data_IF_317151853565
#
_entry.id   IF_317151853565
#
_cell.length_a   1.000
_cell.length_b   1.000
_cell.length_c   1.000
_cell.angle_alpha   90.00
_cell.angle_beta   90.00
_cell.angle_gamma   90.00
#
_symmetry.space_group_name_H-M   'P 1'
#
loop_
_entity.id
_entity.type
_entity.pdbx_description
1 polymer ?
#
# COMPACT_ATOMS: atom_id res chain seq x y z
N UNK A 1 32.94 -7.18 -11.39
CA UNK A 1 33.35 -7.79 -12.42
C UNK A 1 33.05 -7.52 -13.89
N UNK A 2 34.02 -6.73 -14.36
CA UNK A 2 34.60 -6.85 -15.74
C UNK A 2 35.75 -7.58 -15.70
N UNK A 3 36.03 -8.18 -16.80
CA UNK A 3 36.72 -9.10 -17.43
C UNK A 3 38.43 -8.36 -17.68
N UNK A 4 39.19 -8.88 -17.32
CA UNK A 4 40.52 -9.43 -17.93
C UNK A 4 40.88 -9.67 -19.12
N UNK A 5 40.61 -8.51 -20.17
CA UNK A 5 41.64 -9.21 -21.43
C UNK A 5 42.84 -9.54 -21.34
N UNK A 6 43.43 -10.75 -21.80
CA UNK A 6 44.07 -12.02 -22.23
C UNK A 6 44.02 -12.25 -23.75
N UNK A 7 45.31 -12.40 -24.31
CA UNK A 7 45.73 -12.71 -25.81
C UNK A 7 45.32 -11.44 -26.86
N UNK A 8 46.69 -11.26 -27.51
CA UNK A 8 47.58 -11.45 -28.21
C UNK A 8 48.88 -11.55 -28.71
N UNK A 9 49.91 -12.13 -28.24
CA UNK A 9 50.81 -13.21 -29.13
C UNK A 9 50.95 -12.18 -30.19
N UNK A 10 52.13 -12.09 -30.95
CA UNK A 10 52.74 -11.84 -31.82
C UNK A 10 52.84 -12.45 -33.12
N UNK A 11 52.69 -11.81 -34.22
CA UNK A 11 52.85 -12.49 -35.51
C UNK A 11 54.44 -12.18 -35.72
N UNK A 12 55.65 -13.28 -36.28
CA UNK A 12 56.27 -12.92 -36.72
C UNK A 12 56.46 -12.82 -38.18
N UNK A 13 57.28 -11.56 -38.88
CA UNK A 13 57.37 -11.61 -40.16
C UNK A 13 59.05 -11.33 -40.49
N UNK A 14 59.59 -11.81 -41.40
CA UNK A 14 60.91 -12.62 -41.37
C UNK A 14 61.95 -11.58 -41.12
N UNK A 15 62.98 -12.62 -41.25
CA UNK A 15 64.42 -12.04 -40.64
C UNK A 15 64.81 -12.10 -42.38
N UNK A 16 65.04 -11.16 -43.15
CA UNK A 16 65.69 -11.56 -44.49
C UNK A 16 67.35 -11.07 -43.68
N UNK A 17 68.39 -12.20 -43.99
CA UNK A 17 69.73 -11.82 -44.06
C UNK A 17 70.26 -10.46 -44.46
N UNK A 18 70.74 -9.78 -43.93
CA UNK A 18 71.57 -8.52 -44.20
C UNK A 18 72.35 -8.83 -43.25
N UNK A 19 73.93 -9.54 -44.15
CA UNK A 19 74.98 -9.82 -44.19
C UNK A 19 75.33 -8.99 -42.96
N UNK A 20 76.03 -9.59 -41.77
CA UNK A 20 76.58 -8.98 -40.96
C UNK A 20 78.13 -9.26 -41.64
N UNK A 21 78.75 -8.07 -42.50
CA UNK A 21 79.84 -7.56 -42.97
C UNK A 21 80.39 -7.78 -41.21
N UNK A 22 81.32 -8.29 -40.54
CA UNK A 22 81.97 -8.30 -39.48
C UNK A 22 82.80 -7.08 -39.65
N UNK A 23 82.96 -6.11 -39.11
CA UNK A 23 83.77 -5.08 -38.46
C UNK A 23 84.42 -6.31 -37.51
N UNK A 24 85.35 -6.54 -37.66
CA UNK A 24 86.25 -6.74 -36.99
C UNK A 24 87.72 -5.57 -36.46
N UNK A 25 86.78 -4.54 -35.89
CA UNK A 25 87.42 -3.43 -35.00
C UNK A 25 87.16 -4.08 -33.85
N UNK A 26 88.58 -4.32 -32.94
CA UNK A 26 88.53 -4.14 -31.52
C UNK A 26 87.45 -3.63 -30.61
N UNK A 27 86.71 -4.08 -30.04
CA UNK A 27 85.49 -2.98 -29.86
C UNK A 27 86.60 -2.79 -28.35
N UNK A 28 86.30 -1.40 -28.71
CA UNK A 28 87.89 -1.09 -27.69
C UNK A 28 87.38 -0.85 -26.55
N UNK A 29 88.12 -0.86 -24.82
CA UNK A 29 87.42 -0.45 -23.95
C UNK A 29 87.06 0.38 -23.47
N UNK A 30 87.50 1.59 -24.47
CA UNK A 30 86.87 2.83 -24.34
C UNK A 30 85.67 2.89 -24.54
N UNK A 31 84.87 1.91 -25.52
CA UNK A 31 83.68 2.59 -26.52
C UNK A 31 82.50 1.52 -25.20
N UNK A 32 83.03 0.21 -24.92
CA UNK A 32 82.49 0.01 -23.66
C UNK A 32 82.35 0.50 -22.48
N UNK A 33 83.25 1.65 -22.07
CA UNK A 33 83.08 2.49 -21.10
C UNK A 33 82.47 3.75 -21.54
N UNK A 34 82.43 4.15 -22.73
CA UNK A 34 81.31 5.20 -23.19
C UNK A 34 79.92 4.77 -23.02
N UNK A 35 79.82 3.48 -23.36
CA UNK A 35 78.09 2.95 -23.48
C UNK A 35 78.47 2.70 -21.32
N UNK A 36 78.97 2.30 -20.88
CA UNK A 36 78.66 2.11 -19.41
C UNK A 36 78.46 3.66 -18.80
N UNK A 37 79.14 4.44 -19.32
CA UNK A 37 79.12 6.11 -19.02
C UNK A 37 77.42 6.31 -19.21
N UNK A 38 77.28 6.22 -20.73
CA UNK A 38 75.42 6.61 -21.33
C UNK A 38 74.48 5.83 -20.74
N UNK A 39 74.82 4.80 -20.55
CA UNK A 39 73.54 3.89 -19.57
C UNK A 39 73.58 3.72 -18.12
N UNK A 40 74.94 4.83 -17.28
CA UNK A 40 74.99 5.47 -16.07
C UNK A 40 74.07 6.63 -15.71
N UNK A 41 73.99 7.32 -17.07
CA UNK A 41 73.32 8.78 -17.17
C UNK A 41 72.09 8.59 -17.43
N UNK A 42 71.41 7.58 -18.79
CA UNK A 42 70.03 6.58 -18.34
C UNK A 42 69.64 6.53 -17.43
N UNK A 43 70.34 5.86 -16.58
CA UNK A 43 69.64 4.98 -15.63
C UNK A 43 69.28 5.74 -14.59
N UNK A 44 70.46 7.23 -14.38
CA UNK A 44 70.33 7.99 -13.70
C UNK A 44 69.01 9.44 -13.73
N UNK A 45 69.07 9.73 -15.06
CA UNK A 45 67.68 10.47 -15.58
C UNK A 45 66.25 9.91 -15.23
N UNK A 46 66.41 8.31 -15.77
CA UNK A 46 65.46 7.38 -15.48
C UNK A 46 64.88 7.33 -13.55
N UNK A 47 65.63 7.55 -13.22
CA UNK A 47 65.96 7.49 -11.47
C UNK A 47 65.09 8.28 -11.01
N UNK A 48 65.64 9.58 -11.48
CA UNK A 48 65.02 11.26 -11.46
C UNK A 48 63.22 11.46 -11.86
N UNK A 49 63.17 11.10 -13.18
CA UNK A 49 62.06 10.90 -13.29
C UNK A 49 60.86 9.96 -12.73
N UNK A 50 61.52 8.47 -12.35
CA UNK A 50 60.58 7.65 -11.28
C UNK A 50 60.35 8.62 -10.54
N UNK A 51 61.28 9.15 -9.98
CA UNK A 51 60.94 10.06 -8.42
C UNK A 51 60.27 10.96 -8.50
N UNK A 52 60.19 11.83 -9.46
CA UNK A 52 59.17 12.93 -9.61
C UNK A 52 57.73 12.44 -9.67
N UNK A 53 57.35 11.21 -10.79
CA UNK A 53 56.04 10.55 -10.49
C UNK A 53 55.59 10.09 -9.32
N UNK A 54 56.85 9.65 -9.11
CA UNK A 54 56.25 8.79 -7.69
C UNK A 54 55.72 9.90 -6.29
N UNK A 55 56.39 11.31 -6.09
CA UNK A 55 56.04 12.37 -5.96
C UNK A 55 54.57 13.00 -6.03
N UNK A 56 54.64 12.48 -7.33
CA UNK A 56 53.17 13.48 -8.01
C UNK A 56 52.21 12.27 -7.74
N UNK A 57 52.23 10.57 -7.23
CA UNK A 57 51.23 9.95 -7.09
C UNK A 57 51.38 10.27 -5.92
N UNK A 58 51.97 10.70 -4.93
CA UNK A 58 51.86 10.72 -3.39
C UNK A 58 50.96 11.77 -2.51
N UNK A 59 51.17 13.06 -3.50
CA UNK A 59 50.83 14.45 -3.68
C UNK A 59 49.15 14.17 -4.32
N UNK A 60 48.63 13.32 -5.42
CA UNK A 60 47.47 12.91 -5.85
C UNK A 60 46.56 12.10 -4.72
N UNK A 61 47.30 10.77 -4.27
CA UNK A 61 46.95 10.39 -3.31
C UNK A 61 46.07 10.78 -2.09
N UNK A 62 47.22 11.51 -1.41
CA UNK A 62 46.10 12.67 -0.88
C UNK A 62 45.36 13.29 -0.93
N UNK A 63 45.40 14.21 -2.18
CA UNK A 63 43.94 15.00 -2.62
C UNK A 63 43.14 13.74 -2.64
N UNK A 64 43.17 12.99 -3.30
CA UNK A 64 42.13 11.80 -2.94
C UNK A 64 41.81 10.87 -1.55
N UNK A 65 42.30 10.84 -0.32
CA UNK A 65 42.17 10.62 0.66
C UNK A 65 41.46 11.74 1.37
N UNK A 66 41.71 12.95 0.93
CA UNK A 66 40.99 14.26 1.45
C UNK A 66 39.64 14.22 0.93
N UNK A 67 39.09 13.80 -0.30
CA UNK A 67 38.04 13.78 -1.05
C UNK A 67 37.37 12.65 -0.47
N UNK A 68 37.87 11.34 -0.09
CA UNK A 68 37.18 10.36 0.58
C UNK A 68 36.90 10.44 1.59
N UNK A 69 37.22 11.21 2.34
CA UNK A 69 36.81 11.49 3.64
C UNK A 69 35.82 12.44 3.93
N UNK A 70 35.63 13.44 2.95
CA UNK A 70 34.84 14.73 3.23
C UNK A 70 33.69 13.47 2.16
N UNK A 71 33.30 12.66 1.54
CA UNK A 71 32.26 11.64 0.90
C UNK A 71 32.31 10.89 2.28
N UNK A 72 33.16 10.41 2.72
CA UNK A 72 32.68 9.44 3.90
C UNK A 72 31.21 9.91 4.55
N UNK A 73 31.91 11.51 5.15
CA UNK A 73 31.47 12.52 6.27
C UNK A 73 29.83 12.52 5.52
N UNK A 74 29.22 13.21 4.00
CA UNK A 74 28.55 13.52 3.50
C UNK A 74 27.75 11.75 3.59
N UNK A 75 28.45 10.81 3.23
CA UNK A 75 27.58 9.95 3.28
C UNK A 75 26.91 9.53 4.93
N UNK A 76 27.71 9.56 5.68
CA UNK A 76 27.35 8.96 7.08
C UNK A 76 26.11 9.87 7.55
N UNK A 77 26.24 11.43 7.28
CA UNK A 77 24.64 12.25 7.24
C UNK A 77 23.87 12.09 6.40
N UNK A 78 23.86 11.63 5.04
CA UNK A 78 22.78 11.02 4.44
C UNK A 78 22.32 9.61 5.31
N UNK A 79 23.02 8.83 5.48
CA UNK A 79 22.34 7.51 6.14
C UNK A 79 21.50 7.92 7.32
N UNK A 80 22.42 8.82 8.58
CA UNK A 80 21.70 9.49 9.91
C UNK A 80 20.08 9.84 9.63
N UNK A 81 20.16 11.02 8.24
CA UNK A 81 19.31 11.52 7.98
C UNK A 81 17.88 10.57 7.26
N UNK A 82 18.32 9.73 6.67
CA UNK A 82 17.89 8.35 6.21
C UNK A 82 17.06 7.65 7.18
N UNK A 83 17.57 7.21 8.02
CA UNK A 83 17.38 6.65 9.54
C UNK A 83 16.27 7.20 9.94
N UNK A 84 15.98 8.37 10.50
CA UNK A 84 15.17 9.82 11.11
C UNK A 84 14.24 9.65 9.85
N UNK A 85 13.94 9.88 8.96
CA UNK A 85 12.90 10.07 7.93
C UNK A 85 11.95 8.83 7.63
N UNK A 86 12.82 7.25 8.21
CA UNK A 86 11.92 5.86 7.66
C UNK A 86 11.33 5.88 9.37
N UNK A 87 11.51 6.50 10.63
CA UNK A 87 11.29 6.11 11.67
C UNK A 87 9.58 7.17 11.91
N UNK A 88 9.97 8.08 11.59
CA UNK A 88 9.11 9.37 10.76
C UNK A 88 7.87 8.83 9.79
N UNK A 89 8.15 7.94 8.98
CA UNK A 89 7.21 7.77 8.14
C UNK A 89 6.73 6.81 8.65
N UNK A 90 7.32 5.81 9.39
CA UNK A 90 6.59 4.34 9.84
C UNK A 90 5.44 5.02 10.80
N UNK A 91 5.87 6.19 11.97
CA UNK A 91 5.00 7.04 12.63
C UNK A 91 3.54 7.58 11.92
N UNK A 92 4.16 8.08 10.76
CA UNK A 92 2.84 8.21 10.31
C UNK A 92 1.78 7.31 9.21
N UNK A 93 2.54 6.36 8.71
CA UNK A 93 1.87 4.93 8.14
C UNK A 93 1.00 4.75 9.52
N UNK A 94 1.55 4.27 10.80
CA UNK A 94 0.65 4.11 12.02
C UNK A 94 -0.68 4.69 12.72
N UNK A 95 -0.55 6.32 12.23
CA UNK A 95 -1.05 7.40 12.34
C UNK A 95 -2.41 7.48 11.05
N UNK A 96 -1.97 7.21 10.19
CA UNK A 96 -2.48 6.93 9.11
C UNK A 96 -3.87 5.82 9.40
N UNK A 97 -3.44 4.41 9.20
CA UNK A 97 -4.27 3.80 9.65
C UNK A 97 -4.81 3.25 10.80
N UNK A 98 -4.47 4.20 11.83
CA UNK A 98 -5.44 4.64 13.17
C UNK A 98 -6.63 5.55 12.17
N UNK A 99 -6.51 6.32 11.50
CA UNK A 99 -7.25 7.16 11.32
C UNK A 99 -8.38 6.67 10.53
N UNK A 100 -7.72 6.00 9.59
CA UNK A 100 -8.81 5.15 8.96
C UNK A 100 -9.66 4.09 9.58
N UNK A 101 -8.92 3.51 10.65
CA UNK A 101 -10.21 2.57 11.84
C UNK A 101 -11.21 3.30 12.29
N UNK A 102 -10.66 4.54 12.52
CA UNK A 102 -11.42 6.00 13.15
C UNK A 102 -12.73 6.35 12.55
N UNK A 103 -12.26 6.55 11.58
CA UNK A 103 -13.27 7.05 10.18
C UNK A 103 -13.92 6.34 10.02
N UNK A 104 -13.67 4.43 9.62
CA UNK A 104 -14.61 3.60 9.51
C UNK A 104 -15.53 3.06 10.10
N UNK A 105 -15.24 3.25 11.47
CA UNK A 105 -16.27 3.00 12.66
C UNK A 105 -17.04 4.02 12.87
N UNK A 106 -16.59 5.26 13.20
CA UNK A 106 -17.80 6.48 12.97
C UNK A 106 -18.78 6.50 12.06
N UNK A 107 -18.35 6.18 10.75
CA UNK A 107 -19.40 5.65 9.32
C UNK A 107 -20.19 5.21 9.84
N UNK A 108 -19.59 4.10 10.28
CA UNK A 108 -20.51 2.27 10.78
C UNK A 108 -21.11 2.86 11.42
N UNK A 109 -21.12 3.39 12.83
CA UNK A 109 -21.73 4.35 13.44
C UNK A 109 -22.63 4.80 13.35
N UNK A 110 -23.03 5.77 12.85
CA UNK A 110 -23.37 6.82 11.98
C UNK A 110 -24.66 6.14 11.17
N UNK A 111 -24.30 4.80 10.30
CA UNK A 111 -25.27 3.96 9.76
C UNK A 111 -26.15 3.07 10.34
N UNK A 112 -25.90 2.62 11.54
CA UNK A 112 -26.11 1.70 12.13
C UNK A 112 -27.77 1.45 12.23
N UNK A 113 -28.13 2.79 12.17
CA UNK A 113 -29.77 3.33 12.37
C UNK A 113 -30.36 2.97 10.56
N UNK A 114 -29.56 3.15 9.75
CA UNK A 114 -30.17 3.23 8.33
C UNK A 114 -30.60 2.41 7.81
N UNK A 115 -31.48 2.19 6.93
CA UNK A 115 -31.99 0.18 6.02
C UNK A 115 -31.63 1.32 4.39
N UNK A 116 -31.51 0.52 3.34
CA UNK A 116 -31.58 0.66 2.61
C UNK A 116 -32.31 -0.60 1.55
N UNK A 117 -33.60 0.43 1.02
CA UNK A 117 -33.72 0.06 0.29
C UNK A 117 -33.96 0.06 -1.23
N UNK A 118 -34.28 -1.30 -2.32
CA UNK A 118 -33.52 -0.86 -4.06
C UNK A 118 -34.88 -1.78 -4.32
N UNK A 119 -34.86 -1.21 -6.17
CA UNK A 119 -36.29 -1.20 -6.41
C UNK A 119 -37.22 -0.49 -6.79
N UNK A 120 -37.53 0.26 -6.14
CA UNK A 120 -38.46 1.14 -5.90
C UNK A 120 -38.43 2.03 -6.56
N UNK A 121 -39.88 2.20 -7.98
CA UNK A 121 -39.96 2.31 -9.09
C UNK A 121 -39.61 4.23 -9.37
N UNK A 122 -39.00 4.75 -9.48
CA UNK A 122 -39.27 6.10 -9.49
C UNK A 122 -40.27 6.50 -9.78
N UNK A 123 -40.30 8.05 -8.74
CA UNK A 123 -41.84 8.61 -8.90
C UNK A 123 -42.94 8.18 -7.85
N UNK A 124 -42.77 6.63 -7.58
CA UNK A 124 -43.92 6.11 -6.61
C UNK A 124 -43.77 6.71 -5.38
N UNK A 125 -43.08 7.44 -5.05
CA UNK A 125 -43.21 7.98 -3.32
C UNK A 125 -44.36 9.58 -3.48
N UNK A 126 -44.43 10.04 -4.24
CA UNK A 126 -45.18 11.27 -4.08
C UNK A 126 -44.27 12.34 -3.71
N UNK A 127 -45.18 12.96 -3.10
CA UNK A 127 -44.34 14.17 -2.62
C UNK A 127 -43.44 14.04 -1.18
N UNK A 128 -44.24 13.28 -0.05
CA UNK A 128 -43.44 12.96 1.01
C UNK A 128 -42.87 11.35 1.26
N UNK A 129 -41.71 11.46 1.25
CA UNK A 129 -41.07 10.05 1.75
C UNK A 129 -41.06 9.12 2.54
N UNK A 130 -40.96 9.77 3.84
CA UNK A 130 -41.52 9.05 4.95
C UNK A 130 -42.74 8.62 4.99
N UNK A 131 -44.12 9.50 4.63
CA UNK A 131 -45.70 8.94 4.65
C UNK A 131 -44.99 7.77 3.91
N UNK A 132 -44.46 7.78 2.59
CA UNK A 132 -44.56 6.59 1.51
C UNK A 132 -43.71 5.40 2.03
N UNK A 133 -42.88 5.32 2.78
CA UNK A 133 -42.54 4.27 3.60
C UNK A 133 -43.35 3.73 4.77
N UNK A 134 -44.13 4.46 5.47
CA UNK A 134 -45.12 4.44 6.62
C UNK A 134 -46.29 3.27 6.06
N UNK A 135 -46.60 3.96 5.18
CA UNK A 135 -47.65 3.13 4.18
C UNK A 135 -46.95 1.78 3.60
N UNK A 136 -45.85 1.73 2.89
CA UNK A 136 -45.03 0.70 2.55
C UNK A 136 -45.05 -0.50 3.58
N UNK A 137 -44.75 0.02 4.57
CA UNK A 137 -44.18 -1.24 6.14
C UNK A 137 -45.06 -1.05 6.42
N UNK A 138 -46.12 -0.37 6.68
CA UNK A 138 -47.55 -1.13 6.99
C UNK A 138 -48.33 -2.15 6.27
N UNK A 139 -48.86 -1.54 4.92
CA UNK A 139 -49.39 -2.43 3.54
C UNK A 139 -48.66 -4.27 3.62
N UNK A 140 -46.89 -3.92 3.48
CA UNK A 140 -46.30 -5.18 2.82
C UNK A 140 -45.33 -5.91 3.71
N UNK A 141 -45.43 -5.17 5.36
CA UNK A 141 -44.36 -5.89 6.07
C UNK A 141 -45.42 -5.90 7.49
N UNK A 142 -46.97 -5.55 7.20
CA UNK A 142 -47.85 -5.30 8.51
C UNK A 142 -47.02 -4.93 9.84
N UNK A 143 -45.90 -4.00 9.29
CA UNK A 143 -45.18 -3.32 10.96
C UNK A 143 -46.10 -1.61 10.83
N UNK A 144 -46.24 -1.76 11.95
CA UNK A 144 -47.00 -0.16 12.77
C UNK A 144 -46.36 0.32 13.74
N UNK A 145 -46.45 1.68 14.17
CA UNK A 145 -45.50 2.12 14.99
C UNK A 145 -44.23 2.57 15.07
N UNK A 146 -43.18 2.29 14.23
CA UNK A 146 -41.93 2.64 13.73
C UNK A 146 -41.67 4.20 13.95
N UNK A 147 -40.74 5.04 14.12
CA UNK A 147 -40.19 6.09 14.09
C UNK A 147 -39.20 6.20 13.50
N UNK A 148 -39.24 7.02 11.69
CA UNK A 148 -38.44 7.13 10.82
C UNK A 148 -38.12 8.84 11.33
N UNK A 149 -36.85 9.31 10.96
CA UNK A 149 -36.21 10.17 11.33
C UNK A 149 -36.16 11.25 10.03
N UNK A 150 -35.83 10.33 9.43
CA UNK A 150 -35.31 11.12 7.27
C UNK A 150 -35.42 9.67 6.72
N UNK A 151 -36.09 10.43 5.71
CA UNK A 151 -36.09 8.87 4.88
C UNK A 151 -35.75 10.07 3.36
N UNK A 152 -34.88 9.29 2.38
CA UNK A 152 -34.90 10.39 1.35
C UNK A 152 -33.92 9.28 0.38
N UNK A 153 -33.87 9.83 -0.99
CA UNK A 153 -33.48 8.75 -2.03
C UNK A 153 -32.22 9.10 -2.29
N UNK A 154 -31.25 7.90 -2.76
CA UNK A 154 -29.90 8.81 -2.35
C UNK A 154 -29.50 8.52 -4.16
N UNK A 155 -28.75 9.74 -4.36
CA UNK A 155 -28.42 9.64 -6.10
C UNK A 155 -27.92 8.19 -6.49
N UNK A 156 -28.62 8.30 -7.70
CA UNK A 156 -27.86 6.71 -8.64
C UNK A 156 -26.88 7.15 -8.92
N UNK A 157 -25.81 6.07 -8.60
CA UNK A 157 -24.58 6.43 -8.83
C UNK A 157 -24.57 6.46 -10.32
N UNK A 158 -23.96 7.94 -10.61
CA UNK A 158 -23.74 8.05 -12.22
C UNK A 158 -22.46 7.48 -12.28
N UNK A 159 -22.51 6.01 -12.49
CA UNK A 159 -21.44 5.51 -13.18
C UNK A 159 -20.58 6.66 -14.51
N UNK A 160 -20.04 7.25 -14.42
CA UNK A 160 -19.25 7.63 -15.62
C UNK A 160 -18.41 6.62 -15.43
N UNK A 161 -18.98 5.82 -16.81
CA UNK A 161 -17.97 4.70 -17.64
C UNK A 161 -18.44 3.30 -16.57
N UNK A 162 -19.59 2.25 -17.56
CA UNK A 162 -19.39 1.24 -17.42
C UNK A 162 -20.33 0.45 -15.87
N UNK A 163 -21.75 0.35 -16.51
CA UNK A 163 -22.61 -1.07 -16.57
C UNK A 163 -23.71 -0.82 -17.37
N UNK A 164 -23.94 0.29 -17.06
CA UNK A 164 -25.26 0.29 -17.92
C UNK A 164 -26.06 1.38 -19.26
N UNK A 165 -24.81 2.10 -19.85
CA UNK A 165 -24.86 2.95 -20.77
C UNK A 165 -25.09 1.69 -22.52
N UNK A 166 -25.83 0.95 -22.34
CA UNK A 166 -26.46 0.10 -23.44
C UNK A 166 -27.80 1.20 -24.06
N UNK A 167 -27.89 1.95 -25.03
CA UNK A 167 -28.88 2.70 -25.90
C UNK A 167 -30.07 1.58 -25.10
N UNK A 168 -31.44 2.48 -24.98
CA UNK A 168 -32.45 1.46 -24.51
C UNK A 168 -32.28 0.33 -22.98
N UNK A 169 -31.52 0.52 -22.02
CA UNK A 169 -31.62 -0.11 -21.26
C UNK A 169 -32.40 0.54 -20.21
N UNK A 170 -33.33 0.56 -19.26
CA UNK A 170 -34.21 1.26 -18.31
C UNK A 170 -32.72 1.70 -17.11
N UNK A 171 -32.79 2.85 -16.67
CA UNK A 171 -31.97 3.32 -15.63
C UNK A 171 -32.32 2.80 -14.57
N UNK A 172 -31.19 2.12 -13.68
CA UNK A 172 -32.07 1.44 -12.28
C UNK A 172 -32.19 2.79 -11.26
N UNK A 173 -33.48 2.13 -10.75
CA UNK A 173 -34.04 3.42 -9.61
C UNK A 173 -33.36 3.35 -8.52
N UNK A 174 -33.02 4.99 -8.13
CA UNK A 174 -31.54 5.16 -6.86
C UNK A 174 -32.31 4.54 -5.70
N UNK A 175 -31.64 3.92 -4.81
CA UNK A 175 -31.97 3.26 -3.64
C UNK A 175 -32.39 4.36 -2.73
N UNK A 176 -33.00 4.08 -1.79
CA UNK A 176 -34.54 4.68 -0.59
C UNK A 176 -33.13 4.66 0.57
N UNK A 177 -32.86 5.56 1.05
CA UNK A 177 -31.94 5.47 2.86
C UNK A 177 -32.96 5.56 3.52
N UNK A 178 -33.31 5.17 4.82
CA UNK A 178 -34.12 5.38 5.74
C UNK A 178 -33.51 5.20 7.35
N UNK A 179 -33.42 6.17 8.00
CA UNK A 179 -33.12 6.79 9.13
C UNK A 179 -34.06 6.23 10.06
N UNK A 180 -34.05 5.22 11.30
CA UNK A 180 -34.68 4.98 11.99
C UNK A 180 -34.35 5.58 13.63
N UNK A 181 -35.05 6.09 14.02
CA UNK A 181 -34.78 6.71 15.82
C UNK A 181 -34.21 5.39 16.40
N UNK A 182 -34.62 4.45 16.18
CA UNK A 182 -33.84 3.27 17.08
C UNK A 182 -33.45 2.03 16.73
N UNK A 183 -32.38 1.50 16.46
CA UNK A 183 -31.52 0.58 15.79
C UNK A 183 -32.55 -0.88 15.99
N UNK A 184 -33.23 -1.24 17.01
CA UNK A 184 -33.46 -2.46 17.06
C UNK A 184 -35.44 -2.17 16.60
N UNK A 185 -35.62 -0.69 15.89
CA UNK A 185 -36.98 -1.16 14.98
C UNK A 185 -36.17 -1.25 13.11
N UNK A 186 -35.15 -0.58 13.22
CA UNK A 186 -34.42 -0.86 12.16
C UNK A 186 -34.93 -2.64 11.91
N UNK A 187 -34.03 -3.29 12.92
CA UNK A 187 -34.01 -4.83 13.05
C UNK A 187 -35.06 -5.55 12.82
N UNK A 188 -35.81 -4.82 13.59
CA UNK A 188 -37.37 -5.67 13.42
C UNK A 188 -38.25 -5.23 12.01
N UNK A 189 -37.57 -4.22 11.00
CA UNK A 189 -38.34 -4.12 9.46
C UNK A 189 -37.21 -4.86 8.57
N UNK A 190 -35.90 -5.19 8.97
CA UNK A 190 -35.25 -5.90 7.96
C UNK A 190 -35.52 -7.11 8.37
N UNK A 191 -35.39 -8.01 9.26
CA UNK A 191 -35.78 -9.17 9.95
C UNK A 191 -37.03 -9.74 9.29
N UNK A 192 -38.54 -8.78 9.38
CA UNK A 192 -39.63 -9.19 8.52
C UNK A 192 -39.67 -9.18 7.23
N UNK A 193 -38.58 -8.00 6.38
CA UNK A 193 -38.51 -8.25 5.09
C UNK A 193 -37.90 -9.33 4.53
N UNK A 194 -36.87 -9.55 5.44
CA UNK A 194 -35.90 -10.94 5.23
C UNK A 194 -36.74 -12.12 5.23
N UNK A 195 -38.00 -12.34 6.30
CA UNK A 195 -38.47 -13.55 6.89
C UNK A 195 -39.42 -13.59 5.41
N UNK A 196 -40.43 -12.72 5.01
CA UNK A 196 -41.30 -12.15 3.49
C UNK A 196 -40.76 -12.78 2.46
N UNK A 197 -39.71 -12.30 2.12
CA UNK A 197 -38.61 -12.59 0.82
C UNK A 197 -38.92 -12.27 -0.52
N UNK A 198 -40.21 -12.37 -0.44
CA UNK A 198 -41.11 -12.26 -1.96
C UNK A 198 -41.76 -10.94 -1.60
N UNK A 199 -41.51 -9.46 -1.83
CA UNK A 199 -42.19 -8.05 -1.80
C UNK A 199 -42.00 -7.19 -2.82
N UNK A 200 -43.02 -7.19 -3.67
CA UNK A 200 -42.94 -6.43 -5.04
C UNK A 200 -44.34 -4.98 -4.38
N UNK A 201 -44.25 -4.41 -5.10
CA UNK A 201 -44.43 -3.32 -5.84
C UNK A 201 -45.13 -3.11 -7.31
N UNK A 202 -46.50 -3.17 -7.94
CA UNK A 202 -46.52 -3.79 -8.93
C UNK A 202 -45.87 -5.10 -9.19
N UNK A 203 -45.01 -5.29 -10.50
CA UNK A 203 -44.15 -6.16 -10.81
C UNK A 203 -42.42 -6.03 -10.27
N UNK A 204 -42.27 -5.37 -9.83
CA UNK A 204 -40.80 -4.81 -8.98
C UNK A 204 -41.00 -5.64 -7.80
N UNK A 205 -39.61 -6.64 -7.76
CA UNK A 205 -39.11 -6.86 -6.43
C UNK A 205 -38.26 -6.27 -5.60
N UNK A 206 -38.42 -5.75 -4.66
CA UNK A 206 -38.40 -5.10 -3.30
C UNK A 206 -36.76 -5.36 -2.41
N UNK A 207 -35.92 -5.03 -2.05
CA UNK A 207 -34.71 -6.08 -1.43
C UNK A 207 -34.69 -4.42 -0.56
N UNK A 208 -34.33 -5.45 0.67
CA UNK A 208 -34.20 -4.34 2.12
C UNK A 208 -32.77 -5.11 2.59
N UNK A 209 -31.66 -3.98 2.44
CA UNK A 209 -30.61 -4.24 3.23
C UNK A 209 -29.83 -3.12 4.28
N UNK A 210 -29.36 -3.53 4.72
CA UNK A 210 -27.88 -2.79 5.89
C UNK A 210 -27.86 -2.04 5.02
N UNK A 211 -27.77 -0.42 4.95
CA UNK A 211 -26.74 0.58 4.62
C UNK A 211 -25.30 0.64 5.60
N UNK A 212 -24.01 -0.10 5.27
CA UNK A 212 -23.17 -0.34 5.51
C UNK A 212 -22.11 0.93 4.80
N UNK A 213 -21.04 0.98 5.06
CA UNK A 213 -20.34 1.96 4.76
C UNK A 213 -19.75 1.07 3.78
N UNK A 214 -18.89 2.22 2.50
CA UNK A 214 -18.23 1.66 1.00
C UNK A 214 -16.96 0.44 1.72
N UNK A 215 -15.97 0.67 2.62
CA UNK A 215 -15.00 -0.23 2.88
C UNK A 215 -16.20 -1.70 3.58
N UNK A 216 -16.44 -2.20 3.94
CA UNK A 216 -17.25 -3.11 4.80
C UNK A 216 -18.26 -3.29 3.32
N UNK A 217 -18.57 -3.07 2.31
CA UNK A 217 -19.36 -3.13 1.21
C UNK A 217 -18.22 -3.87 0.16
N UNK A 218 -17.01 -3.26 0.20
CA UNK A 218 -15.80 -4.04 -0.53
C UNK A 218 -15.13 -5.14 0.08
N UNK A 219 -15.30 -5.45 1.33
CA UNK A 219 -14.94 -6.78 2.21
C UNK A 219 -15.62 -7.85 2.34
N UNK A 220 -17.42 -7.55 1.94
CA UNK A 220 -18.28 -8.34 2.25
C UNK A 220 -18.34 -9.05 0.52
N UNK A 221 -17.87 -7.96 -0.48
CA UNK A 221 -18.58 -8.52 -1.66
C UNK A 221 -17.00 -9.56 -2.02
N UNK A 222 -15.65 -9.60 -1.46
CA UNK A 222 -14.98 -10.79 -1.20
C UNK A 222 -15.45 -11.98 -1.17
N UNK A 223 -16.09 -12.08 -0.27
CA UNK A 223 -17.24 -13.84 0.27
C UNK A 223 -18.37 -13.72 -0.90
N UNK A 224 -18.80 -12.83 -1.98
CA UNK A 224 -19.91 -13.34 -3.01
C UNK A 224 -19.71 -14.73 -3.66
N UNK A 225 -18.36 -14.84 -3.97
CA UNK A 225 -18.64 -16.27 -4.86
C UNK A 225 -18.00 -17.41 -4.47
N UNK A 226 -17.32 -17.21 -3.29
CA UNK A 226 -17.47 -18.31 -1.65
C UNK A 226 -18.61 -18.62 -1.73
N UNK A 227 -19.76 -17.64 -0.95
CA UNK A 227 -21.58 -18.11 -0.83
C UNK A 227 -22.17 -18.84 -1.76
N UNK A 228 -21.48 -18.40 -3.08
CA UNK A 228 -22.16 -18.91 -3.81
C UNK A 228 -22.41 -20.55 -4.52
N UNK A 229 -20.42 -20.92 -4.41
CA UNK A 229 -19.75 -22.39 -4.05
C UNK A 229 -20.67 -22.82 -2.52
N UNK A 230 -20.92 -22.42 -1.61
CA UNK A 230 -21.12 -23.02 -0.12
C UNK A 230 -22.71 -23.33 -0.15
N UNK A 231 -23.39 -22.46 -1.20
CA UNK A 231 -24.62 -22.64 -0.81
C UNK A 231 -25.27 -24.10 -1.89
N UNK A 232 -24.10 -24.07 -3.16
CA UNK A 232 -24.23 -25.52 -3.99
C UNK A 232 -23.63 -26.45 -3.18
N UNK A 233 -23.16 -26.71 -2.67
CA UNK A 233 -22.31 -27.50 -1.27
C UNK A 233 -24.15 -27.77 -0.19
N UNK A 234 -25.05 -27.63 -0.19
CA UNK A 234 -26.04 -27.04 0.77
C UNK A 234 -25.33 -27.05 2.26
N UNK A 235 -24.38 -25.83 2.45
CA UNK A 235 -23.44 -25.54 3.66
C UNK A 235 -24.39 -23.69 4.18
N UNK A 236 -24.59 -23.60 5.17
CA UNK A 236 -25.63 -22.50 5.15
C UNK A 236 -24.57 -21.81 5.77
N UNK A 237 -24.92 -20.42 5.21
CA UNK A 237 -23.97 -19.55 6.02
C UNK A 237 -24.06 -18.47 5.89
N UNK A 238 -23.77 -17.43 7.01
CA UNK A 238 -24.17 -15.99 7.24
C UNK A 238 -22.90 -14.93 7.20
N UNK A 239 -22.94 -13.69 6.60
CA UNK A 239 -21.94 -13.28 6.69
C UNK A 239 -22.25 -12.05 8.37
N UNK A 240 -21.29 -11.71 8.81
CA UNK A 240 -21.65 -11.24 10.25
C UNK A 240 -21.33 -9.58 9.99
N UNK A 241 -20.97 -8.66 10.98
CA UNK A 241 -20.71 -7.61 10.40
C UNK A 241 -19.19 -7.74 11.43
N UNK A 242 -18.35 -6.76 11.05
CA UNK A 242 -18.27 -5.97 9.93
C UNK A 242 -18.29 -6.91 8.22
N UNK A 243 -17.82 -8.03 8.58
CA UNK A 243 -17.02 -9.40 7.36
C UNK A 243 -16.69 -10.08 7.62
N UNK A 244 -17.77 -10.98 8.51
CA UNK A 244 -17.21 -12.25 9.21
C UNK A 244 -17.77 -13.45 8.69
N UNK A 245 -17.62 -14.10 7.95
CA UNK A 245 -17.64 -15.44 7.47
C UNK A 245 -18.17 -16.78 8.86
N UNK A 246 -19.31 -16.63 8.77
CA UNK A 246 -20.06 -17.86 9.36
C UNK A 246 -20.87 -19.03 8.82
N UNK A 247 -19.93 -19.80 9.14
CA UNK A 247 -20.56 -21.05 8.40
C UNK A 247 -21.03 -21.85 9.40
N UNK A 248 -22.02 -22.73 9.14
CA UNK A 248 -23.16 -23.41 9.76
C UNK A 248 -22.94 -25.05 9.35
N UNK A 249 -21.82 -25.98 10.36
CA UNK A 249 -22.10 -27.41 10.38
C UNK A 249 -22.99 -27.98 10.24
N UNK A 250 -22.81 -29.23 9.59
CA UNK A 250 -24.06 -30.36 9.60
C UNK A 250 -23.94 -30.87 11.18
N UNK A 251 -23.31 -30.72 12.44
CA UNK A 251 -22.87 -31.35 13.45
C UNK A 251 -23.47 -30.36 14.25
N UNK A 252 -24.33 -29.24 14.08
CA UNK A 252 -24.92 -28.29 15.01
C UNK A 252 -23.94 -26.81 14.89
N UNK A 253 -22.55 -27.44 15.23
CA UNK A 253 -21.76 -26.80 15.20
C UNK A 253 -21.76 -25.22 14.52
N UNK A 254 -20.40 -24.35 14.47
CA UNK A 254 -20.20 -23.19 13.40
C UNK A 254 -19.27 -22.65 13.62
N UNK A 255 -18.79 -22.42 12.59
CA UNK A 255 -17.19 -21.87 12.34
C UNK A 255 -17.33 -20.54 12.08
N UNK A 256 -16.12 -19.53 12.46
CA UNK A 256 -16.30 -17.98 12.48
C UNK A 256 -15.05 -17.34 11.89
N UNK A 257 -15.02 -17.24 10.37
CA UNK A 257 -13.37 -16.68 10.06
C UNK A 257 -13.52 -15.20 10.02
N UNK A 258 -12.50 -14.71 10.86
CA UNK A 258 -12.19 -13.13 10.93
C UNK A 258 -12.23 -12.18 9.48
N UNK A 259 -11.12 -12.86 9.19
CA UNK A 259 -10.96 -12.49 7.35
C UNK A 259 -10.68 -12.99 6.51
N UNK A 260 -10.78 -12.15 5.40
CA UNK A 260 -10.47 -13.85 4.03
C UNK A 260 -9.77 -14.63 3.85
N UNK A 261 -7.91 -14.45 3.96
CA UNK A 261 -7.46 -14.98 4.40
C UNK A 261 -7.91 -16.44 5.05
N UNK A 262 -8.17 -16.23 6.34
CA UNK A 262 -8.27 -17.43 7.27
C UNK A 262 -9.25 -18.31 6.62
N UNK A 263 -10.48 -17.30 6.47
CA UNK A 263 -11.29 -18.41 6.08
C UNK A 263 -10.90 -18.29 3.99
N UNK A 264 -9.85 -18.38 3.33
CA UNK A 264 -9.63 -18.95 2.43
C UNK A 264 -8.63 -20.53 2.59
N UNK A 265 -8.15 -20.60 3.76
CA UNK A 265 -7.32 -21.75 4.52
C UNK A 265 -8.27 -22.39 4.54
N UNK A 266 -9.59 -22.47 5.68
CA UNK A 266 -10.65 -23.22 6.59
C UNK A 266 -11.18 -23.62 5.54
N UNK A 267 -11.78 -22.94 4.53
CA UNK A 267 -12.64 -23.53 2.79
C UNK A 267 -11.78 -24.36 2.16
N UNK A 268 -10.40 -24.85 2.22
CA UNK A 268 -9.72 -25.58 1.82
C UNK A 268 -10.39 -26.98 1.99
N UNK A 269 -11.03 -27.05 3.36
CA UNK A 269 -11.65 -28.38 3.69
C UNK A 269 -12.55 -28.76 2.99
N UNK A 270 -13.56 -27.33 2.50
CA UNK A 270 -14.48 -27.97 1.82
C UNK A 270 -14.56 -28.04 0.51
N UNK A 271 -13.45 -28.17 -0.25
CA UNK A 271 -13.21 -27.95 -1.50
C UNK A 271 -13.40 -26.94 -2.28
N UNK A 272 -13.35 -25.98 -1.25
CA UNK A 272 -13.64 -24.44 -1.94
C UNK A 272 -11.98 -23.55 -2.33
N UNK A 273 -12.14 -22.74 -3.28
CA UNK A 273 -10.79 -21.85 -3.65
C UNK A 273 -11.21 -20.87 -3.24
N UNK A 274 -10.90 -19.66 -2.32
CA UNK A 274 -11.35 -18.72 -2.46
C UNK A 274 -10.10 -17.55 -2.93
N UNK A 275 -9.95 -17.29 -4.15
CA UNK A 275 -8.48 -16.17 -4.42
C UNK A 275 -8.68 -14.94 -3.32
N UNK A 276 -8.07 -15.23 -1.86
CA UNK A 276 -6.98 -14.04 -1.38
C UNK A 276 -6.65 -13.37 -2.62
N UNK A 277 -7.23 -11.87 -2.44
CA UNK A 277 -6.43 -10.76 -2.52
C UNK A 277 -4.93 -10.74 -1.58
N UNK A 278 -3.94 -10.21 -2.14
CA UNK A 278 -2.71 -10.47 -1.34
C UNK A 278 -3.40 -9.55 -0.46
N UNK A 279 -2.59 -10.32 1.07
CA UNK A 279 -2.52 -8.86 2.26
C UNK A 279 -2.40 -8.04 1.55
N UNK A 280 -2.61 -6.49 1.79
CA UNK A 280 -1.81 -5.51 0.96
C UNK A 280 -0.98 -5.47 2.30
N UNK A 281 0.30 -5.41 1.48
CA UNK A 281 2.03 -5.48 2.26
C UNK A 281 1.34 -4.65 3.51
N UNK A 282 1.64 -4.84 4.64
CA UNK A 282 2.29 -4.45 6.18
C UNK A 282 3.52 -3.37 6.06
N UNK A 283 3.03 -1.82 5.79
CA UNK A 283 4.24 -1.52 4.91
C UNK A 283 5.12 -1.01 6.06
N UNK A 284 4.46 -1.10 7.40
CA UNK A 284 5.33 -1.22 8.57
C UNK A 284 6.37 -2.87 8.48
N UNK A 285 5.86 -3.33 8.36
CA UNK A 285 6.69 -5.38 8.15
C UNK A 285 7.54 -5.29 7.02
N UNK A 286 7.42 -4.50 6.17
CA UNK A 286 7.49 -4.13 4.73
C UNK A 286 8.95 -3.06 4.95
N UNK A 287 9.11 -2.13 5.66
CA UNK A 287 9.88 -1.74 5.95
C UNK A 287 10.80 -2.07 6.74
N UNK A 288 10.56 -2.64 7.99
CA UNK A 288 11.27 -3.40 8.83
C UNK A 288 12.15 -4.66 8.16
N UNK A 289 11.36 -5.68 7.15
CA UNK A 289 12.03 -6.69 6.57
C UNK A 289 13.42 -6.22 5.53
N UNK A 290 12.78 -4.78 5.24
CA UNK A 290 13.91 -4.64 4.42
C UNK A 290 15.53 -3.66 5.26
N UNK A 291 15.39 -4.14 6.41
CA UNK A 291 16.68 -4.04 6.77
C UNK A 291 16.61 -2.49 7.83
N UNK A 292 15.52 -2.01 7.84
CA UNK A 292 15.24 -0.78 8.89
C UNK A 292 15.22 -1.41 10.09
N UNK A 293 16.02 -2.05 10.99
CA UNK A 293 15.78 -1.99 12.30
C UNK A 293 16.39 -0.41 12.97
N UNK A 294 15.63 0.23 13.36
CA UNK A 294 15.68 1.35 14.22
C UNK A 294 16.49 0.59 15.70
N UNK A 295 17.79 1.12 15.30
CA UNK A 295 19.13 0.78 16.80
C UNK A 295 18.72 0.94 17.52
N UNK A 296 18.36 -0.61 18.91
CA UNK A 296 17.92 -0.67 19.43
C UNK A 296 18.64 0.59 20.69
N UNK A 297 18.13 1.22 21.25
CA UNK A 297 18.62 2.57 22.28
C UNK A 297 20.17 2.44 22.81
N UNK A 298 20.59 2.79 22.24
CA UNK A 298 22.23 3.18 22.72
C UNK A 298 21.42 3.80 24.15
N UNK A 299 21.92 3.96 25.12
CA UNK A 299 21.98 4.92 26.26
C UNK A 299 22.46 6.78 26.05
N UNK A 300 21.74 7.28 25.97
CA UNK A 300 21.71 8.58 26.19
C UNK A 300 22.29 9.57 25.13
N UNK A 301 21.51 10.63 24.52
CA UNK A 301 20.76 11.76 23.36
C UNK A 301 20.05 12.15 22.94
N UNK A 302 19.50 13.55 24.14
CA UNK A 302 19.13 14.50 23.63
C UNK A 302 17.57 14.28 22.28
N UNK A 303 16.99 13.37 22.62
CA UNK A 303 15.78 13.10 21.25
C UNK A 303 14.59 14.42 21.77
N UNK A 304 14.55 14.98 22.66
CA UNK A 304 13.07 16.15 23.48
C UNK A 304 12.93 16.80 22.43
N UNK A 305 13.94 17.66 22.06
CA UNK A 305 13.90 18.92 21.39
C UNK A 305 12.99 19.07 19.69
N UNK A 306 13.37 17.60 19.35
CA UNK A 306 12.43 17.79 17.73
C UNK A 306 11.06 16.97 17.70
N UNK A 307 10.57 16.56 18.82
CA UNK A 307 8.90 16.12 19.35
C UNK A 307 8.61 17.44 19.72
N UNK A 308 8.86 18.37 20.60
CA UNK A 308 8.54 19.52 21.53
C UNK A 308 8.17 20.57 19.68
N UNK A 309 8.89 20.44 18.89
CA UNK A 309 8.86 21.36 17.75
C UNK A 309 7.27 21.02 16.52
N UNK A 310 7.19 19.76 16.33
CA UNK A 310 6.19 19.03 15.59
C UNK A 310 4.61 19.38 16.53
N UNK A 311 5.04 19.01 18.14
CA UNK A 311 3.38 19.71 18.87
C UNK A 311 3.09 21.53 18.54
N UNK A 312 4.08 21.92 18.31
CA UNK A 312 3.98 23.68 17.92
C UNK A 312 3.68 23.98 16.82
N UNK A 313 3.59 23.05 15.43
CA UNK A 313 3.45 23.40 14.23
C UNK A 313 1.58 22.68 14.33
N UNK A 314 1.18 22.31 15.01
CA UNK A 314 -0.09 21.29 15.37
C UNK A 314 -1.05 22.14 16.09
N UNK A 315 -1.07 23.22 16.39
CA UNK A 315 -2.09 24.26 17.22
C UNK A 315 -2.94 25.00 16.25
N UNK A 316 -3.73 24.54 15.85
CA UNK A 316 -4.93 25.24 14.69
C UNK A 316 -5.98 26.67 15.65
N UNK A 317 -5.51 27.32 15.11
CA UNK A 317 -6.25 28.69 16.03
C UNK A 317 -7.58 28.48 16.42
N UNK A 318 -7.33 28.85 18.00
CA UNK A 318 -8.62 28.78 18.37
C UNK A 318 -9.47 29.70 18.21
N UNK A 319 -10.34 29.76 17.55
CA UNK A 319 -11.12 30.96 17.43
C UNK A 319 -11.94 31.24 18.91
N UNK A 320 -11.57 32.35 19.31
CA UNK A 320 -12.23 33.20 19.94
C UNK A 320 -13.63 33.01 19.95
N UNK A 321 -14.69 32.51 20.16
CA UNK A 321 -16.10 32.65 20.26
C UNK A 321 -16.25 33.96 21.32
N UNK A 322 -16.53 35.26 21.13
CA UNK A 322 -16.90 36.87 21.62
C UNK A 322 -18.22 36.63 22.11
N UNK A 323 -18.28 36.35 23.77
CA UNK A 323 -19.52 36.40 24.17
C UNK A 323 -19.94 37.68 24.52
N UNK A 324 -20.82 38.59 23.43
CA UNK A 324 -21.33 39.85 23.84
C UNK A 324 -22.38 39.59 24.85
N UNK A 325 -22.52 40.01 26.05
CA UNK A 325 -23.53 39.68 27.03
C UNK A 325 -24.45 41.15 26.33
N UNK A 326 -25.40 41.15 26.42
CA UNK A 326 -26.44 42.17 26.61
C UNK A 326 -27.60 41.67 26.84
#
# INVERSE_FOLDING_TARGET
MPKTNLKERGKQQPHEDTTLEDPGGSISLSDIMNEIKIFRTETTENFETAKKDIKGIKEEIGQLNLRIGTAEERIAETESRDIELTKVLIQVLRKQKLLEEKCQDLESRSRRKNLRIYSVPEKSEGNNMVEFIYKFLNERLGITGVRIERAHRAAPLVTDGGADRRPGTPKRPGSIVVRFQSYVEKQRVLQAAWTKKDIRIKDSRIFFDEDFSAQVYKERAKYRQVRKQLYERNIKTRILYPAKLKLFLSDGKYTVFKDPPTAAEGLREFGITMESSPKEPDLEATLQAAGWESPRRGRGGRADELTSSLNTLIRLPTTQVDTVVT
#
